data_IF_350937237085
#
_entry.id   IF_350937237085
#
_cell.length_a   1.000
_cell.length_b   1.000
_cell.length_c   1.000
_cell.angle_alpha   90.00
_cell.angle_beta   90.00
_cell.angle_gamma   90.00
#
_symmetry.space_group_name_H-M   'P 1'
#
loop_
_entity.id
_entity.type
_entity.pdbx_description
1 polymer ?
#
# COMPACT_ATOMS: atom_id res chain seq x y z
N UNK A 1 33.17 14.78 1.83
CA UNK A 1 32.22 15.62 1.07
C UNK A 1 31.01 14.37 -0.07
N UNK A 2 31.55 13.71 -0.18
CA UNK A 2 30.66 12.55 -0.86
C UNK A 2 29.51 11.66 0.28
N UNK A 3 30.46 11.27 1.45
CA UNK A 3 29.47 10.94 2.59
C UNK A 3 28.20 12.02 2.97
N UNK A 4 28.44 13.24 3.10
CA UNK A 4 27.40 14.01 3.40
C UNK A 4 26.47 14.24 2.50
N UNK A 5 27.11 14.53 1.40
CA UNK A 5 26.05 14.49 0.06
C UNK A 5 25.27 13.03 0.01
N UNK A 6 25.73 11.78 0.07
CA UNK A 6 24.62 10.57 0.36
C UNK A 6 23.89 10.96 1.86
N UNK A 7 24.53 11.26 2.55
CA UNK A 7 23.38 11.85 3.72
C UNK A 7 21.90 12.96 3.04
N UNK A 8 22.47 13.59 2.47
CA UNK A 8 21.45 14.42 1.83
C UNK A 8 20.84 14.24 0.80
N UNK A 9 21.27 13.17 -0.39
CA UNK A 9 20.31 12.71 -1.19
C UNK A 9 19.24 11.81 -0.04
N UNK A 10 19.51 10.99 0.56
CA UNK A 10 18.67 10.15 1.44
C UNK A 10 17.84 10.86 2.85
N UNK A 11 18.14 12.10 2.81
CA UNK A 11 16.72 12.94 3.26
C UNK A 11 16.08 13.39 2.28
N UNK A 12 16.34 13.67 0.83
CA UNK A 12 15.10 14.53 -0.17
C UNK A 12 14.56 12.89 -0.80
N UNK A 13 14.78 11.71 -0.47
CA UNK A 13 14.45 10.56 -1.33
C UNK A 13 14.09 9.50 -0.19
N UNK A 14 12.66 8.82 -0.14
CA UNK A 14 12.58 8.27 1.03
C UNK A 14 13.65 7.27 1.55
N UNK A 15 13.47 7.09 2.75
CA UNK A 15 15.12 6.64 3.63
C UNK A 15 14.31 4.94 3.24
N UNK A 16 16.37 4.93 2.69
CA UNK A 16 16.25 3.70 1.51
C UNK A 16 17.46 2.45 3.05
N UNK A 17 17.19 1.84 3.31
CA UNK A 17 18.03 0.83 4.24
C UNK A 17 19.72 -0.06 3.71
N UNK A 18 19.98 -0.48 4.35
CA UNK A 18 21.59 -1.20 3.61
C UNK A 18 21.19 -1.74 2.73
N UNK A 19 21.70 -2.19 1.57
CA UNK A 19 21.32 -2.86 -0.30
C UNK A 19 21.99 -4.19 0.62
N UNK A 20 20.93 -5.33 0.08
CA UNK A 20 21.12 -6.76 0.33
C UNK A 20 20.78 -7.11 1.74
N UNK A 21 20.18 -6.83 2.15
CA UNK A 21 19.45 -7.35 3.23
C UNK A 21 18.42 -8.30 3.09
N UNK A 22 19.04 -9.27 3.75
CA UNK A 22 17.72 -10.41 3.90
C UNK A 22 16.32 -9.71 3.97
N UNK A 23 15.05 -10.48 3.59
CA UNK A 23 13.74 -9.89 4.38
C UNK A 23 13.10 -11.06 4.21
N UNK A 24 12.40 -11.57 5.31
CA UNK A 24 11.50 -12.47 5.31
C UNK A 24 10.37 -11.85 5.98
N UNK A 25 9.29 -13.19 5.64
CA UNK A 25 7.69 -12.57 5.16
C UNK A 25 7.79 -13.14 6.62
N UNK A 26 6.05 -12.69 7.32
CA UNK A 26 5.93 -12.80 8.54
C UNK A 26 5.74 -14.30 9.39
N UNK A 27 5.10 -15.08 8.14
CA UNK A 27 5.22 -16.23 8.42
C UNK A 27 6.58 -17.67 8.32
N UNK A 28 7.51 -16.46 7.95
CA UNK A 28 9.54 -17.28 7.71
C UNK A 28 8.88 -17.91 7.05
N UNK A 29 8.02 -18.69 5.92
CA UNK A 29 7.89 -19.21 4.55
C UNK A 29 8.78 -18.72 3.39
N UNK A 30 8.92 -16.96 3.11
CA UNK A 30 8.95 -16.30 1.83
C UNK A 30 10.31 -15.71 2.37
N UNK A 31 10.99 -15.42 1.74
CA UNK A 31 12.18 -14.78 1.50
C UNK A 31 12.92 -14.17 0.45
N UNK A 32 13.80 -12.99 0.34
CA UNK A 32 14.05 -12.82 -0.72
C UNK A 32 15.26 -11.66 -0.24
N UNK A 33 16.02 -10.74 -0.89
CA UNK A 33 17.45 -10.08 -0.93
C UNK A 33 17.51 -9.19 -2.01
N UNK A 34 16.22 -8.17 -1.43
CA UNK A 34 16.13 -6.66 -2.40
C UNK A 34 17.56 -6.55 -2.66
N UNK A 35 17.39 -5.66 -3.91
CA UNK A 35 18.68 -4.35 -4.13
C UNK A 35 18.83 -4.05 -3.36
N UNK A 36 17.87 -2.78 -2.95
CA UNK A 36 17.16 -1.91 -1.75
C UNK A 36 15.96 -1.99 -0.82
N UNK A 37 15.97 -1.80 0.17
CA UNK A 37 14.42 -1.01 1.06
C UNK A 37 14.09 0.34 0.90
N UNK A 38 12.79 0.20 1.00
CA UNK A 38 12.71 1.70 0.79
C UNK A 38 11.41 2.32 1.83
N UNK A 39 11.50 3.14 2.52
CA UNK A 39 10.45 3.45 3.16
C UNK A 39 9.85 4.78 3.32
N UNK A 40 8.93 5.42 2.07
CA UNK A 40 8.25 6.76 1.68
C UNK A 40 7.27 7.10 2.68
N UNK A 41 7.42 8.25 2.98
CA UNK A 41 6.54 9.40 3.76
C UNK A 41 5.34 9.89 3.25
N UNK A 42 5.78 10.11 1.95
CA UNK A 42 4.79 10.34 1.17
C UNK A 42 4.83 10.37 -0.05
N UNK A 43 3.55 10.11 -0.91
CA UNK A 43 3.18 10.03 -2.32
C UNK A 43 4.50 10.66 -3.53
N UNK A 44 5.14 11.68 -3.12
CA UNK A 44 6.19 12.50 -3.79
C UNK A 44 7.82 11.57 -3.73
N UNK A 45 7.95 11.00 -2.37
CA UNK A 45 8.59 10.39 -1.97
C UNK A 45 8.92 8.57 -2.85
N UNK A 46 7.88 8.22 -2.78
CA UNK A 46 7.11 7.35 -3.86
C UNK A 46 7.68 7.20 -5.18
N UNK A 47 7.06 8.24 -5.57
CA UNK A 47 7.40 8.75 -7.27
C UNK A 47 8.27 8.67 -7.33
N UNK A 48 9.32 9.35 -6.61
CA UNK A 48 11.10 9.44 -7.02
C UNK A 48 11.58 8.33 -6.46
N UNK A 49 11.15 6.97 -6.16
CA UNK A 49 11.62 6.02 -5.65
C UNK A 49 11.24 4.87 -6.80
N UNK A 50 9.97 5.28 -7.62
CA UNK A 50 9.91 4.51 -9.72
C UNK A 50 10.70 5.23 -10.19
N UNK A 51 11.17 6.22 -10.25
CA UNK A 51 11.50 7.17 -11.19
C UNK A 51 13.08 6.00 -10.82
N UNK A 52 13.78 6.24 -10.02
CA UNK A 52 15.06 5.53 -9.46
C UNK A 52 14.99 4.05 -10.08
N UNK A 53 13.86 3.28 -10.00
CA UNK A 53 13.78 1.95 -9.92
C UNK A 53 14.02 1.82 -11.47
N UNK A 54 12.98 2.86 -12.56
CA UNK A 54 13.41 2.69 -13.88
C UNK A 54 14.48 3.14 -14.63
N UNK A 55 15.12 3.99 -13.76
CA UNK A 55 16.34 4.84 -14.04
C UNK A 55 17.73 3.64 -14.20
N UNK A 56 16.94 2.75 -12.83
CA UNK A 56 18.09 1.30 -12.84
C UNK A 56 18.00 0.35 -13.39
N UNK A 57 17.02 0.18 -13.94
CA UNK A 57 16.25 -1.12 -14.93
C UNK A 57 15.58 -2.15 -13.91
N UNK A 58 15.40 -1.73 -12.36
CA UNK A 58 14.56 -2.28 -11.63
C UNK A 58 13.49 -2.46 -11.11
N UNK A 59 12.56 -3.76 -10.95
CA UNK A 59 11.14 -4.18 -10.73
C UNK A 59 11.37 -3.55 -9.70
N UNK A 60 10.10 -3.11 -9.42
CA UNK A 60 9.35 -3.31 -7.61
C UNK A 60 8.70 -3.93 -7.17
N UNK A 61 8.61 -4.32 -5.76
CA UNK A 61 7.64 -4.75 -4.90
C UNK A 61 7.15 -4.40 -3.71
N UNK A 62 6.07 -3.89 -3.35
CA UNK A 62 5.52 -3.12 -2.59
C UNK A 62 5.77 -4.56 -1.06
N UNK A 63 5.23 -3.90 0.03
CA UNK A 63 5.40 -4.54 1.29
C UNK A 63 4.43 -4.27 2.50
N UNK A 64 4.95 -4.75 3.25
CA UNK A 64 4.16 -4.00 4.85
C UNK A 64 4.63 -4.83 5.62
N UNK A 65 4.10 -5.75 6.67
CA UNK A 65 4.54 -6.57 7.56
C UNK A 65 4.79 -8.10 6.89
N UNK A 66 4.33 -8.47 5.88
CA UNK A 66 4.80 -9.82 4.86
C UNK A 66 3.48 -10.86 5.04
N UNK A 67 2.21 -10.08 5.22
CA UNK A 67 1.48 -11.62 5.77
C UNK A 67 1.04 -12.50 4.59
N UNK A 68 1.35 -12.19 3.66
CA UNK A 68 1.26 -12.71 2.21
C UNK A 68 2.27 -14.35 2.63
N UNK A 69 1.98 -15.78 2.56
CA UNK A 69 2.32 -17.17 2.53
C UNK A 69 2.79 -17.58 1.23
N UNK A 70 2.27 -16.20 -0.07
CA UNK A 70 3.39 -16.84 -1.42
C UNK A 70 3.90 -15.87 -1.47
N UNK A 71 5.04 -16.22 -2.75
CA UNK A 71 5.86 -14.92 -3.40
C UNK A 71 6.00 -13.63 -3.55
N UNK A 72 4.26 -13.46 -3.20
CA UNK A 72 3.87 -11.83 -4.40
C UNK A 72 4.63 -10.77 -3.71
N UNK A 73 5.74 -10.92 -2.57
CA UNK A 73 6.21 -9.46 -2.24
C UNK A 73 7.79 -9.90 -2.50
N UNK A 74 8.36 -11.16 -2.85
CA UNK A 74 9.72 -11.73 -3.25
C UNK A 74 9.88 -10.28 -4.46
N UNK A 75 11.40 -9.81 -4.07
CA UNK A 75 11.68 -9.56 -5.31
C UNK A 75 13.57 -9.52 -5.15
N UNK A 76 14.35 -9.06 -6.22
CA UNK A 76 15.66 -9.02 -6.35
C UNK A 76 16.19 -7.49 -6.69
N UNK A 77 15.13 -6.74 -7.26
CA UNK A 77 14.83 -5.49 -7.33
C UNK A 77 15.03 -4.45 -6.16
N UNK A 78 13.87 -3.48 -6.57
CA UNK A 78 12.95 -2.72 -4.54
C UNK A 78 12.00 -3.29 -4.61
N UNK A 79 12.38 -3.09 -3.08
CA UNK A 79 11.51 -3.24 -1.97
C UNK A 79 10.87 -2.42 -1.41
N UNK A 80 9.43 -1.89 -1.77
CA UNK A 80 8.89 -0.81 -1.02
C UNK A 80 8.10 -0.83 0.24
N UNK A 81 8.16 -0.45 1.37
CA UNK A 81 7.80 -0.70 2.97
C UNK A 81 6.43 0.83 2.70
N UNK A 82 5.55 0.26 2.47
CA UNK A 82 4.17 1.12 2.87
C UNK A 82 4.16 1.80 4.03
N UNK A 83 4.25 1.34 4.97
CA UNK A 83 3.64 1.44 6.33
C UNK A 83 3.94 3.00 6.76
N UNK A 84 4.67 3.64 5.87
CA UNK A 84 4.38 5.23 6.56
C UNK A 84 3.49 5.88 5.79
N UNK A 85 2.68 5.24 4.92
CA UNK A 85 1.88 5.94 3.90
C UNK A 85 0.68 5.26 4.76
N UNK A 86 0.35 6.08 5.80
CA UNK A 86 -1.01 5.55 6.46
C UNK A 86 -1.93 6.48 7.49
N UNK A 87 -1.86 7.68 6.44
CA UNK A 87 -3.22 8.15 6.93
C UNK A 87 -4.39 8.56 6.29
N UNK A 88 -5.20 8.56 7.28
CA UNK A 88 -6.53 8.33 7.30
C UNK A 88 -7.57 9.09 7.32
N UNK A 89 -8.44 9.17 6.57
CA UNK A 89 -9.35 10.79 6.62
C UNK A 89 -11.02 10.33 6.19
N UNK A 90 -11.51 10.97 7.00
CA UNK A 90 -13.55 10.57 7.09
C UNK A 90 -13.36 11.87 5.77
N UNK A 91 -14.42 11.90 5.25
CA UNK A 91 -15.45 13.17 4.11
C UNK A 91 -16.57 12.60 3.72
N UNK A 92 -17.50 13.72 4.30
CA UNK A 92 -18.76 13.59 3.07
C UNK A 92 -18.72 13.50 2.20
N UNK A 93 -19.65 12.73 1.40
CA UNK A 93 -19.96 13.05 -0.41
C UNK A 93 -21.16 12.36 -0.73
N UNK A 94 -21.51 12.56 -2.18
CA UNK A 94 -22.65 12.83 -2.36
C UNK A 94 -23.32 11.23 -2.33
N UNK A 95 -22.31 10.25 -2.30
CA UNK A 95 -22.62 8.98 -2.02
C UNK A 95 -23.04 8.41 -0.41
N UNK A 96 -22.74 9.44 0.60
CA UNK A 96 -22.91 9.43 2.31
C UNK A 96 -21.18 9.80 2.91
N UNK A 97 -21.04 9.09 3.44
CA UNK A 97 -19.61 8.59 3.95
C UNK A 97 -18.10 7.94 3.66
N UNK A 98 -17.03 8.57 2.94
CA UNK A 98 -16.14 7.74 2.43
C UNK A 98 -14.83 8.07 3.30
N UNK A 99 -14.25 6.83 3.52
CA UNK A 99 -12.98 6.96 4.61
C UNK A 99 -12.27 6.91 3.27
N UNK A 100 -11.19 7.69 3.47
CA UNK A 100 -9.31 7.72 2.37
C UNK A 100 -8.40 7.10 3.57
N UNK A 101 -8.05 6.13 3.35
CA UNK A 101 -6.88 5.07 3.84
C UNK A 101 -5.86 5.16 3.05
N UNK A 102 -4.78 5.54 3.55
CA UNK A 102 -3.02 5.31 2.57
C UNK A 102 -2.99 3.64 2.68
N UNK A 103 -2.13 3.10 1.59
CA UNK A 103 -2.29 1.97 1.72
C UNK A 103 -1.29 1.19 2.90
N UNK A 104 -0.50 2.34 3.20
CA UNK A 104 0.23 1.62 4.74
C UNK A 104 -0.85 2.08 6.12
N UNK A 105 -1.88 2.57 6.29
CA UNK A 105 -2.76 2.16 6.96
C UNK A 105 -3.19 0.78 7.62
N UNK A 106 -3.38 1.02 8.92
CA UNK A 106 -3.60 -0.45 9.72
C UNK A 106 -5.68 -0.59 9.44
N UNK A 107 -6.43 -1.79 9.21
CA UNK A 107 -7.67 -1.68 9.95
C UNK A 107 -7.81 -0.88 10.73
N UNK A 108 -6.95 -1.49 12.14
CA UNK A 108 -7.33 -0.61 13.44
C UNK A 108 -7.19 1.05 13.34
N UNK A 109 -6.27 1.17 12.33
CA UNK A 109 -6.39 2.91 12.48
C UNK A 109 -7.35 3.59 11.75
N UNK A 110 -7.93 2.71 11.01
CA UNK A 110 -8.93 3.05 9.75
C UNK A 110 -10.54 2.81 11.13
N UNK A 111 -10.36 1.73 11.90
CA UNK A 111 -11.50 1.53 13.09
C UNK A 111 -11.61 2.55 13.37
N UNK A 112 -10.30 2.68 14.54
CA UNK A 112 -10.68 3.69 15.37
C UNK A 112 -10.95 5.27 14.68
N UNK A 113 -10.27 5.34 13.56
CA UNK A 113 -10.71 7.07 13.12
C UNK A 113 -12.31 7.05 12.66
N UNK A 114 -13.24 5.47 12.33
CA UNK A 114 -14.34 5.91 12.47
C UNK A 114 -15.40 5.81 13.22
N UNK A 115 -15.11 4.62 14.52
CA UNK A 115 -15.17 5.21 15.73
C UNK A 115 -15.86 6.04 16.76
N UNK A 116 -14.49 7.00 16.56
CA UNK A 116 -14.38 8.39 16.98
C UNK A 116 -14.66 9.55 16.15
N UNK A 117 -15.35 9.07 15.12
CA UNK A 117 -16.04 10.14 14.23
C UNK A 117 -17.37 10.31 14.78
N UNK A 118 -18.08 11.63 14.65
CA UNK A 118 -19.37 11.86 14.74
C UNK A 118 -20.38 12.13 13.93
N UNK A 119 -21.53 11.38 13.55
CA UNK A 119 -21.54 10.10 14.13
C UNK A 119 -20.63 8.90 14.21
N UNK A 120 -20.70 7.99 14.73
CA UNK A 120 -19.47 7.13 14.82
C UNK A 120 -19.97 6.27 13.22
N UNK A 121 -18.72 6.08 12.93
CA UNK A 121 -19.06 4.93 11.53
C UNK A 121 -18.60 4.18 12.28
N UNK A 122 -18.81 2.60 10.66
CA UNK A 122 -17.91 1.61 11.02
C UNK A 122 -18.24 0.93 9.59
N UNK A 123 -17.23 -0.08 9.03
CA UNK A 123 -17.08 -0.79 7.78
C UNK A 123 -18.03 -1.60 7.60
N UNK A 124 -18.45 -2.22 6.88
CA UNK A 124 -19.40 -3.19 6.42
C UNK A 124 -18.95 -4.92 6.91
N UNK A 125 -17.53 -4.86 6.25
CA UNK A 125 -16.59 -5.72 6.84
C UNK A 125 -15.30 -5.39 7.31
N UNK A 126 -14.46 -6.55 8.09
CA UNK A 126 -13.29 -6.43 8.70
C UNK A 126 -12.37 -7.73 7.74
N UNK A 127 -11.46 -7.49 7.94
CA UNK A 127 -10.14 -8.50 8.28
C UNK A 127 -10.21 -9.28 9.51
N UNK A 128 -9.86 -10.43 9.77
CA UNK A 128 -9.60 -11.24 10.88
C UNK A 128 -8.59 -10.54 11.62
N UNK A 129 -7.64 -10.13 11.11
CA UNK A 129 -6.52 -9.14 12.09
C UNK A 129 -6.65 -7.81 11.80
N UNK A 130 -6.06 -7.26 12.65
CA UNK A 130 -6.88 -5.47 12.53
C UNK A 130 -5.71 -4.96 12.13
N UNK A 131 -4.76 -5.24 12.29
CA UNK A 131 -3.07 -4.70 11.98
C UNK A 131 -2.51 -5.11 11.04
N UNK A 132 -3.18 -6.11 9.53
CA UNK A 132 -3.32 -6.08 8.39
C UNK A 132 -3.36 -4.16 7.73
N UNK A 133 -2.56 -4.29 6.52
CA UNK A 133 -2.38 -2.89 5.65
C UNK A 133 -3.43 -2.85 4.69
N UNK A 134 -4.25 -1.70 4.94
CA UNK A 134 -5.23 -1.53 3.98
C UNK A 134 -4.57 -1.94 2.16
N UNK A 135 -3.34 -1.69 1.50
CA UNK A 135 -3.41 -1.55 0.68
C UNK A 135 -2.78 -3.43 0.30
N UNK A 136 -2.45 -3.76 1.08
CA UNK A 136 -2.63 -5.84 1.04
C UNK A 136 -3.85 -6.63 0.91
N UNK A 137 -4.79 -5.89 1.44
CA UNK A 137 -5.96 -6.74 1.90
C UNK A 137 -6.79 -6.35 0.38
N UNK A 138 -6.61 -5.36 0.38
CA UNK A 138 -7.09 -5.01 -1.21
C UNK A 138 -6.33 -5.75 -2.37
N UNK A 139 -5.53 -5.45 -2.47
CA UNK A 139 -4.36 -6.14 -3.32
C UNK A 139 -4.42 -7.71 -3.44
N UNK A 140 -4.90 -8.31 -2.31
CA UNK A 140 -4.98 -10.07 -2.48
C UNK A 140 -6.90 -10.48 -2.59
N UNK A 141 -7.41 -9.28 -2.49
CA UNK A 141 -9.06 -9.69 -2.60
C UNK A 141 -9.50 -10.36 -1.33
N UNK A 142 -8.90 -10.30 0.06
CA UNK A 142 -9.11 -10.48 1.57
C UNK A 142 -10.66 -9.84 1.09
N UNK A 143 -11.52 -10.79 2.46
CA UNK A 143 -12.46 -10.66 3.14
C UNK A 143 -12.91 -10.95 4.56
N UNK A 144 -14.20 -10.43 4.83
CA UNK A 144 -14.46 -10.42 5.87
C UNK A 144 -15.00 -12.27 6.08
N UNK A 145 -15.54 -12.58 7.75
CA UNK A 145 -16.76 -13.28 7.21
C UNK A 145 -18.08 -13.90 7.58
N UNK A 146 -18.29 -12.28 6.61
CA UNK A 146 -19.78 -12.95 6.67
C UNK A 146 -19.88 -13.21 4.85
N UNK A 147 -20.74 -14.24 5.13
CA UNK A 147 -21.18 -15.26 3.56
C UNK A 147 -22.08 -14.50 2.54
N UNK A 148 -22.88 -13.21 3.01
CA UNK A 148 -23.44 -12.67 1.88
C UNK A 148 -22.70 -11.38 1.79
N UNK A 149 -21.52 -10.93 1.97
CA UNK A 149 -20.92 -9.62 1.83
C UNK A 149 -20.27 -10.14 0.73
N UNK A 150 -19.69 -9.21 -0.20
CA UNK A 150 -18.62 -9.31 -0.83
C UNK A 150 -17.14 -8.86 -0.23
N UNK A 151 -16.07 -9.26 -0.89
CA UNK A 151 -14.92 -8.86 -1.11
C UNK A 151 -14.28 -7.98 -0.03
N UNK A 152 -13.43 -7.14 0.51
CA UNK A 152 -13.03 -5.85 1.37
C UNK A 152 -12.78 -4.79 -0.07
N UNK A 153 -11.92 -5.74 -1.21
CA UNK A 153 -12.01 -4.24 -2.19
C UNK A 153 -13.01 -4.10 -2.94
N UNK A 154 -14.15 -4.66 -3.03
CA UNK A 154 -15.51 -4.88 -3.28
C UNK A 154 -16.10 -3.18 -3.16
N UNK A 155 -16.01 -3.16 -1.48
CA UNK A 155 -16.53 -1.96 -0.67
C UNK A 155 -15.66 -0.45 -0.99
N UNK A 156 -14.33 -0.99 -1.66
CA UNK A 156 -13.64 0.09 -2.21
C UNK A 156 -14.05 1.10 -3.69
N UNK A 157 -14.36 2.02 -3.48
CA UNK A 157 -15.29 3.14 -4.72
C UNK A 157 -14.36 3.85 -5.45
N UNK A 158 -12.94 4.19 -4.99
CA UNK A 158 -12.05 4.54 -5.88
C UNK A 158 -10.62 4.66 -5.16
N UNK A 159 -9.45 4.55 -6.01
CA UNK A 159 -8.06 4.24 -5.42
C UNK A 159 -7.09 4.97 -6.24
N UNK A 160 -6.14 5.33 -6.07
CA UNK A 160 -4.81 5.99 -6.77
C UNK A 160 -3.49 5.14 -6.45
N UNK A 161 -3.39 4.45 -8.06
CA UNK A 161 -1.97 4.19 -7.84
C UNK A 161 -0.43 4.86 -8.57
N UNK A 162 0.42 4.66 -7.89
CA UNK A 162 1.43 4.92 -8.59
C UNK A 162 1.67 4.21 -9.83
N UNK A 163 1.68 4.18 -11.01
CA UNK A 163 2.00 3.76 -11.67
C UNK A 163 3.80 3.48 -12.06
N UNK A 164 4.17 2.80 -13.17
CA UNK A 164 5.31 2.55 -13.55
C UNK A 164 5.64 3.62 -14.77
N UNK A 165 5.05 4.69 -14.85
CA UNK A 165 5.85 5.83 -15.37
C UNK A 165 5.95 6.95 -14.70
N UNK A 166 5.85 6.61 -13.22
CA UNK A 166 5.75 7.53 -12.46
C UNK A 166 5.21 8.76 -11.71
N UNK A 167 3.47 8.57 -12.52
CA UNK A 167 2.72 9.22 -12.45
C UNK A 167 1.45 8.51 -11.21
N UNK A 168 0.65 9.49 -11.01
CA UNK A 168 -0.68 8.89 -10.05
C UNK A 168 -1.97 8.77 -11.14
N UNK A 169 -2.08 7.41 -11.12
CA UNK A 169 -3.57 6.98 -11.75
C UNK A 169 -4.66 7.04 -10.96
N UNK A 170 -5.94 7.55 -10.80
CA UNK A 170 -7.04 7.34 -10.50
C UNK A 170 -8.33 6.18 -11.13
N UNK A 171 -8.34 5.29 -10.15
CA UNK A 171 -9.47 4.48 -10.78
C UNK A 171 -10.52 4.79 -10.18
N UNK A 172 -11.63 4.92 -10.34
CA UNK A 172 -13.13 4.66 -9.46
C UNK A 172 -14.46 3.86 -10.61
N UNK A 173 -15.42 4.01 -9.50
CA UNK A 173 -16.15 3.23 -10.57
C UNK A 173 -17.60 4.40 -11.36
N UNK A 174 -16.97 5.25 -11.00
CA UNK A 174 -17.52 6.47 -12.09
C UNK A 174 -16.64 6.91 -13.10
N UNK A 175 -15.25 7.19 -13.12
CA UNK A 175 -14.30 7.19 -14.19
C UNK A 175 -14.02 5.99 -15.31
N UNK A 176 -13.52 5.03 -14.92
CA UNK A 176 -13.46 3.65 -15.06
C UNK A 176 -13.08 2.00 -14.55
N UNK A 177 -14.80 1.41 -15.09
CA UNK A 177 -15.04 0.82 -13.51
C UNK A 177 -14.95 -0.96 -14.27
N UNK A 178 -14.15 -1.07 -15.33
CA UNK A 178 -13.82 -2.11 -15.90
C UNK A 178 -12.05 -1.88 -15.66
N UNK A 179 -11.38 -0.97 -15.57
CA UNK A 179 -10.06 -0.56 -14.73
C UNK A 179 -10.29 -0.22 -13.49
N UNK A 180 -10.77 -0.35 -12.67
CA UNK A 180 -11.26 -0.25 -11.30
C UNK A 180 -11.74 -1.70 -11.03
N UNK A 181 -12.32 -2.41 -11.34
CA UNK A 181 -12.36 -3.90 -11.14
C UNK A 181 -10.61 -4.69 -11.74
N UNK A 182 -9.89 -3.90 -12.45
CA UNK A 182 -8.83 -5.02 -12.29
C UNK A 182 -8.04 -4.37 -11.27
N UNK A 183 -8.15 -2.70 -10.97
CA UNK A 183 -6.88 -2.34 -9.55
C UNK A 183 -7.34 -3.10 -8.31
N UNK A 184 -8.37 -3.43 -8.35
CA UNK A 184 -9.20 -3.99 -7.20
C UNK A 184 -8.36 -5.13 -6.23
N UNK A 185 -7.87 -6.02 -6.97
CA UNK A 185 -7.04 -7.35 -6.95
C UNK A 185 -6.08 -7.37 -7.75
N UNK A 186 -5.39 -6.61 -8.03
CA UNK A 186 -3.96 -6.49 -8.50
C UNK A 186 -2.86 -7.18 -8.50
N UNK A 187 -2.51 -7.46 -7.14
CA UNK A 187 -1.48 -8.15 -6.45
C UNK A 187 -0.26 -8.10 -6.80
N UNK A 188 0.11 -6.37 -6.38
CA UNK A 188 0.97 -5.48 -6.65
C UNK A 188 1.96 -5.52 -8.49
N UNK A 189 1.26 -6.13 -9.42
CA UNK A 189 1.70 -6.08 -10.76
C UNK A 189 1.18 -5.48 -12.07
#
# INVERSE_FOLDING_TARGET
MTELLNKLENLVTGHATQSNVPWHNWAGNQTCTPAKTFYPRSVDELKKIVKQAADEGRGIRCVSEGHSWSSITNTNGYLVNVTQLNKVVVKSDKLGWLVTAGSGATFSQVDETLKTHNPPLTLVSATVLDNVRVGGVVATGSHGAMTKSGTIPEQVVSMTIVAADGQEHEFSDELNPVEMSAARVNLGK
#
